data_IF_885690003365
#
_entry.id   IF_885690003365
#
_cell.length_a   1.000
_cell.length_b   1.000
_cell.length_c   1.000
_cell.angle_alpha   90.00
_cell.angle_beta   90.00
_cell.angle_gamma   90.00
#
_symmetry.space_group_name_H-M   'P 1'
#
loop_
_entity.id
_entity.type
_entity.pdbx_description
1 polymer ?
#
# COMPACT_ATOMS: atom_id res chain seq x y z
N UNK A 1 59.63 -14.14 68.27
CA UNK A 1 59.86 -13.53 69.40
C UNK A 1 58.96 -12.36 69.52
N UNK A 2 58.39 -13.41 71.32
CA UNK A 2 57.14 -12.78 71.80
C UNK A 2 58.35 -11.74 72.81
N UNK A 3 57.94 -10.71 73.34
CA UNK A 3 56.67 -10.59 74.22
C UNK A 3 55.70 -9.29 74.19
N UNK A 4 54.54 -9.54 75.05
CA UNK A 4 54.13 -8.84 76.24
C UNK A 4 53.86 -7.44 76.60
N UNK A 5 52.60 -7.23 77.25
CA UNK A 5 51.89 -7.71 77.96
C UNK A 5 50.90 -6.34 78.67
N UNK A 6 50.05 -6.82 79.83
CA UNK A 6 49.64 -6.21 80.92
C UNK A 6 48.69 -4.75 80.36
N UNK A 7 47.19 -5.05 81.08
CA UNK A 7 46.86 -5.20 82.41
C UNK A 7 45.94 -3.42 82.15
N UNK A 8 44.86 -3.42 82.69
CA UNK A 8 43.69 -3.81 83.85
C UNK A 8 42.78 -2.75 83.82
N UNK A 9 41.56 -3.01 84.39
CA UNK A 9 40.59 -3.19 84.82
C UNK A 9 40.34 -1.18 85.14
N UNK A 10 38.75 -0.86 85.00
CA UNK A 10 38.53 -0.55 86.09
C UNK A 10 36.62 -0.11 85.82
N UNK A 11 35.54 -1.06 86.21
CA UNK A 11 34.05 -0.89 86.20
C UNK A 11 33.57 0.34 86.22
N UNK A 12 32.54 0.83 85.67
CA UNK A 12 31.30 1.46 86.52
C UNK A 12 30.39 1.98 85.50
N UNK A 13 29.59 1.46 85.70
CA UNK A 13 27.90 1.65 85.50
C UNK A 13 27.59 2.96 84.98
N UNK A 14 26.63 3.13 84.01
CA UNK A 14 25.24 3.38 84.17
C UNK A 14 24.33 3.91 82.95
N UNK A 15 23.55 3.15 83.23
CA UNK A 15 22.20 3.59 82.79
C UNK A 15 21.61 4.00 81.34
N UNK A 16 20.86 2.76 80.49
CA UNK A 16 19.61 3.41 79.75
C UNK A 16 19.03 5.07 79.63
N UNK A 17 19.05 4.75 78.00
CA UNK A 17 18.21 5.87 77.39
C UNK A 17 18.73 5.58 76.11
N UNK A 18 17.94 4.79 75.32
CA UNK A 18 18.71 4.81 73.81
C UNK A 18 17.61 3.57 72.97
N UNK A 19 16.38 3.27 72.96
CA UNK A 19 15.44 2.59 72.68
C UNK A 19 14.18 3.63 71.85
N UNK A 20 14.48 4.77 71.23
CA UNK A 20 13.33 5.33 70.45
C UNK A 20 13.87 6.01 69.16
N UNK A 21 15.02 5.88 69.04
CA UNK A 21 15.00 6.33 67.27
C UNK A 21 15.60 5.73 66.34
N UNK A 22 15.56 4.59 66.72
CA UNK A 22 15.98 3.30 65.06
C UNK A 22 13.88 2.79 64.69
N UNK A 23 13.42 3.50 65.39
CA UNK A 23 12.28 2.67 64.78
C UNK A 23 11.24 3.70 64.14
N UNK A 24 11.97 4.97 63.55
CA UNK A 24 11.31 5.90 62.98
C UNK A 24 11.93 6.38 60.86
N UNK A 25 13.56 5.83 61.42
CA UNK A 25 14.67 5.29 59.68
C UNK A 25 13.56 4.44 58.90
N UNK A 26 13.61 3.25 60.02
CA UNK A 26 12.72 1.84 58.88
C UNK A 26 11.90 2.46 58.30
N UNK A 27 10.64 2.97 58.58
CA UNK A 27 9.40 3.53 57.97
C UNK A 27 9.79 4.17 56.74
N UNK A 28 10.48 5.28 57.30
CA UNK A 28 10.82 6.22 55.95
C UNK A 28 11.49 5.55 54.80
N UNK A 29 12.42 4.49 54.37
CA UNK A 29 12.73 3.71 53.81
C UNK A 29 11.92 2.86 52.57
N UNK A 30 10.64 2.66 53.37
CA UNK A 30 9.62 1.63 53.29
C UNK A 30 8.75 2.46 51.96
N UNK A 31 8.62 3.57 51.76
CA UNK A 31 8.07 4.54 51.28
C UNK A 31 8.56 4.81 49.76
N UNK A 32 9.36 4.62 49.93
CA UNK A 32 10.56 5.03 48.64
C UNK A 32 10.71 4.31 47.35
N UNK A 33 10.53 2.82 47.45
CA UNK A 33 10.24 2.06 46.60
C UNK A 33 8.96 0.90 46.06
N UNK A 34 8.07 1.98 46.19
CA UNK A 34 6.95 1.96 45.94
C UNK A 34 6.47 3.25 44.10
N UNK A 35 7.86 3.54 44.29
CA UNK A 35 7.22 4.34 42.91
C UNK A 35 7.02 3.74 41.37
N UNK A 36 5.43 3.76 41.10
CA UNK A 36 5.37 3.17 40.18
C UNK A 36 5.98 3.21 39.08
N UNK A 37 6.42 2.05 38.71
CA UNK A 37 7.30 2.00 36.97
C UNK A 37 5.99 2.54 36.39
N UNK A 38 6.01 3.57 35.74
CA UNK A 38 5.35 4.08 34.44
C UNK A 38 5.98 3.28 33.30
N UNK A 39 5.07 2.28 32.73
CA UNK A 39 5.25 1.71 32.06
C UNK A 39 4.55 2.62 30.49
N UNK A 40 5.94 3.32 30.44
CA UNK A 40 5.76 4.20 28.97
C UNK A 40 4.90 3.40 27.98
N UNK A 41 3.03 3.13 27.77
CA UNK A 41 2.59 2.45 26.75
C UNK A 41 3.89 2.97 25.28
N UNK A 42 4.14 1.90 24.62
CA UNK A 42 4.68 2.47 23.55
C UNK A 42 3.81 3.14 22.43
N UNK A 43 3.65 4.07 21.91
CA UNK A 43 3.18 4.52 21.25
C UNK A 43 2.87 3.87 19.87
N UNK A 44 1.50 3.97 19.84
CA UNK A 44 0.56 3.10 18.74
C UNK A 44 1.28 3.83 17.44
N UNK A 45 0.84 2.84 15.90
CA UNK A 45 1.42 3.83 14.97
C UNK A 45 0.48 4.90 14.83
N UNK A 46 -0.47 5.22 14.77
CA UNK A 46 -0.58 6.57 14.36
C UNK A 46 -0.58 7.84 15.15
N UNK A 47 -0.39 7.14 16.32
CA UNK A 47 0.55 8.27 17.97
C UNK A 47 1.93 8.62 17.02
N UNK A 48 2.79 7.79 16.93
CA UNK A 48 3.91 8.07 16.57
C UNK A 48 4.35 8.56 14.72
N UNK A 49 3.41 8.26 13.87
CA UNK A 49 2.79 9.64 12.39
C UNK A 49 2.86 10.98 13.07
N UNK A 50 1.20 10.88 13.87
CA UNK A 50 0.78 12.54 13.96
C UNK A 50 2.41 13.01 15.12
N UNK A 51 3.00 12.15 16.04
CA UNK A 51 4.13 12.99 16.74
C UNK A 51 5.10 13.44 15.65
N UNK A 52 5.51 12.51 14.69
CA UNK A 52 6.69 12.96 13.53
C UNK A 52 6.06 13.91 12.57
N UNK A 53 4.64 14.01 12.41
CA UNK A 53 4.08 15.14 11.40
C UNK A 53 3.75 14.52 10.30
N UNK A 54 4.46 13.06 9.58
CA UNK A 54 4.84 12.99 8.34
C UNK A 54 3.95 11.10 8.51
N UNK A 55 3.63 10.86 7.34
CA UNK A 55 3.08 9.06 7.15
C UNK A 55 4.16 9.02 5.41
N UNK A 56 4.13 8.20 6.07
CA UNK A 56 4.95 7.38 4.59
C UNK A 56 4.18 6.69 4.27
N UNK A 57 4.36 6.78 2.88
CA UNK A 57 3.54 5.91 1.96
C UNK A 57 4.25 5.32 0.83
N UNK A 58 4.06 4.02 0.44
CA UNK A 58 4.76 3.37 -0.48
C UNK A 58 3.48 3.36 -1.55
N UNK A 59 4.08 3.45 -3.17
CA UNK A 59 4.08 3.74 -4.23
C UNK A 59 4.86 3.22 -4.94
N UNK A 60 3.91 2.70 -6.03
CA UNK A 60 4.58 1.74 -7.49
C UNK A 60 5.23 3.21 -8.42
N UNK A 61 6.53 3.05 -8.86
CA UNK A 61 6.67 3.61 -9.61
C UNK A 61 6.59 3.12 -10.98
N UNK A 62 6.72 4.26 -12.10
CA UNK A 62 6.21 4.22 -13.68
C UNK A 62 5.22 3.08 -13.73
N UNK A 63 3.94 3.86 -12.69
CA UNK A 63 2.77 3.19 -12.91
C UNK A 63 1.78 4.23 -13.24
N UNK A 64 1.76 5.13 -14.37
CA UNK A 64 0.87 5.96 -14.94
C UNK A 64 -0.59 4.96 -15.50
N UNK A 65 -1.84 6.00 -15.10
CA UNK A 65 -1.75 6.96 -14.17
C UNK A 65 -1.92 7.13 -12.85
N UNK A 66 -2.02 6.10 -11.89
CA UNK A 66 -1.75 5.66 -10.66
C UNK A 66 -0.90 6.49 -9.85
N UNK A 67 0.68 6.29 -10.52
CA UNK A 67 1.82 6.93 -10.04
C UNK A 67 2.80 6.88 -10.68
N UNK A 68 2.79 7.79 -11.07
CA UNK A 68 4.52 7.66 -11.83
C UNK A 68 5.00 8.99 -11.99
N UNK A 69 6.52 8.96 -11.70
CA UNK A 69 7.31 10.38 -11.68
C UNK A 69 7.25 11.52 -10.55
N UNK A 70 6.46 11.20 -9.61
CA UNK A 70 5.57 11.87 -8.53
C UNK A 70 4.53 12.75 -8.72
N UNK A 71 3.46 12.39 -9.55
CA UNK A 71 2.53 12.36 -9.88
C UNK A 71 1.36 11.07 -9.61
N UNK A 72 0.33 11.46 -9.95
CA UNK A 72 -0.63 10.35 -10.33
C UNK A 72 -2.00 10.28 -8.92
N UNK A 73 -2.77 9.38 -9.36
CA UNK A 73 -4.07 9.35 -8.71
C UNK A 73 -3.54 8.72 -7.39
N UNK A 74 -3.09 7.75 -7.48
CA UNK A 74 -2.63 7.62 -5.51
C UNK A 74 -1.51 8.42 -4.89
N UNK A 75 -1.02 8.86 -5.86
CA UNK A 75 0.38 10.46 -5.32
C UNK A 75 -0.69 11.45 -4.29
N UNK A 76 -2.05 11.78 -5.20
CA UNK A 76 -3.09 12.69 -5.41
C UNK A 76 -3.66 12.09 -3.49
N UNK A 77 -4.43 11.20 -4.01
CA UNK A 77 -5.41 10.32 -2.65
C UNK A 77 -4.60 9.96 -1.78
N UNK A 78 -3.42 9.70 -1.35
CA UNK A 78 -1.97 9.88 -0.31
C UNK A 78 -2.10 11.22 0.19
N UNK A 79 -1.46 11.99 -0.83
CA UNK A 79 -2.14 13.60 0.06
C UNK A 79 -3.14 13.91 0.51
N UNK A 80 -4.40 13.85 0.32
CA UNK A 80 -5.34 13.95 0.54
C UNK A 80 -5.80 12.85 1.77
N UNK A 81 -5.16 11.77 1.85
CA UNK A 81 -5.03 10.92 3.46
C UNK A 81 -4.08 11.62 4.32
N UNK A 82 -3.12 11.51 4.19
CA UNK A 82 -2.31 12.48 5.30
C UNK A 82 -2.99 14.09 5.21
N UNK A 83 -3.66 14.71 4.75
CA UNK A 83 -4.01 15.96 5.07
C UNK A 83 -5.36 15.78 6.27
N UNK A 84 -6.38 14.43 5.70
CA UNK A 84 -7.13 13.98 6.92
C UNK A 84 -6.54 13.64 8.11
N UNK A 85 -5.14 13.15 8.13
CA UNK A 85 -4.84 12.70 9.64
C UNK A 85 -3.77 13.69 10.24
N UNK A 86 -3.82 15.44 9.65
CA UNK A 86 -3.61 16.24 10.11
C UNK A 86 -1.51 16.26 9.82
N UNK A 87 -1.21 15.56 9.19
CA UNK A 87 0.14 15.20 8.49
C UNK A 87 0.60 15.34 7.18
N UNK A 88 2.09 15.36 6.97
CA UNK A 88 2.38 15.48 5.73
C UNK A 88 2.60 14.45 4.94
N UNK A 89 2.28 13.66 3.75
CA UNK A 89 3.05 12.98 3.56
C UNK A 89 4.10 12.18 2.55
N UNK A 90 5.11 11.25 2.68
CA UNK A 90 6.35 11.44 2.38
C UNK A 90 6.59 9.56 1.64
N UNK A 91 6.63 9.86 0.56
CA UNK A 91 6.63 8.61 -0.74
C UNK A 91 7.89 8.17 -0.76
N UNK A 92 7.06 6.68 -0.72
CA UNK A 92 8.43 6.17 -0.61
C UNK A 92 8.26 5.02 -1.74
N UNK A 93 9.31 4.96 -3.16
CA UNK A 93 8.81 4.78 -4.26
C UNK A 93 9.61 2.97 -4.65
N UNK A 94 8.71 2.25 -4.78
CA UNK A 94 9.18 1.08 -5.11
C UNK A 94 8.54 0.06 -6.79
N UNK A 95 9.69 -0.47 -6.92
CA UNK A 95 9.12 -1.01 -8.70
C UNK A 95 8.24 -2.39 -8.17
N UNK A 96 7.22 -3.10 -8.64
CA UNK A 96 6.29 -4.23 -8.65
C UNK A 96 7.39 -5.21 -8.34
N UNK A 97 6.93 -6.12 -8.08
CA UNK A 97 7.46 -7.37 -7.71
C UNK A 97 6.42 -7.97 -8.41
N UNK A 98 7.27 -9.96 -8.85
CA UNK A 98 6.56 -10.62 -9.52
C UNK A 98 4.88 -10.98 -9.22
N UNK A 99 5.07 -10.88 -7.84
CA UNK A 99 3.58 -11.07 -7.27
C UNK A 99 3.52 -10.08 -6.20
N UNK A 100 2.05 -10.06 -5.88
CA UNK A 100 1.35 -9.11 -4.52
C UNK A 100 2.22 -9.30 -3.31
N UNK A 101 2.56 -10.38 -2.75
CA UNK A 101 2.71 -11.25 -1.49
C UNK A 101 4.59 -10.63 -1.60
N UNK A 102 5.19 -10.54 -2.63
CA UNK A 102 6.43 -9.45 -2.73
C UNK A 102 6.23 -8.55 -2.21
N UNK A 103 5.30 -7.39 -3.10
CA UNK A 103 5.23 -5.75 -2.35
C UNK A 103 4.97 -5.91 -1.67
N UNK A 104 3.49 -6.57 -0.88
CA UNK A 104 3.12 -6.13 0.20
C UNK A 104 4.38 -6.60 1.47
N UNK A 105 5.17 -7.57 1.36
CA UNK A 105 6.48 -8.18 2.31
C UNK A 105 7.16 -6.71 2.57
N UNK A 106 8.04 -6.36 0.82
CA UNK A 106 9.00 -5.06 0.88
C UNK A 106 8.35 -3.64 1.09
N UNK A 107 6.92 -3.16 0.81
CA UNK A 107 6.58 -2.36 0.87
C UNK A 107 5.48 -1.91 2.20
N UNK A 108 5.23 -2.91 3.19
CA UNK A 108 4.48 -3.00 3.95
C UNK A 108 4.52 -3.39 5.82
N UNK A 109 5.53 -4.64 5.60
CA UNK A 109 5.70 -5.07 6.86
C UNK A 109 7.31 -5.65 7.20
N UNK A 110 7.88 -5.95 6.12
CA UNK A 110 9.50 -6.24 6.10
C UNK A 110 10.27 -4.73 5.35
N UNK A 111 10.12 -4.64 4.56
CA UNK A 111 10.84 -3.76 4.05
C UNK A 111 12.33 -4.63 2.95
N UNK A 112 13.20 -4.31 2.37
CA UNK A 112 13.63 -4.14 1.27
C UNK A 112 15.34 -5.08 2.13
N UNK A 113 15.85 -5.83 1.64
CA UNK A 113 17.19 -6.27 2.50
C UNK A 113 18.53 -5.00 2.61
N UNK A 114 18.42 -3.77 1.84
CA UNK A 114 19.09 -2.86 1.65
C UNK A 114 18.46 -1.91 2.71
N UNK A 115 17.39 -2.23 3.63
CA UNK A 115 16.58 -1.44 4.76
C UNK A 115 15.67 -0.23 3.95
N UNK A 116 15.53 -0.05 2.92
CA UNK A 116 14.35 0.74 1.88
C UNK A 116 12.84 0.24 2.53
N UNK A 117 12.15 1.24 3.15
CA UNK A 117 10.93 0.44 3.44
C UNK A 117 10.98 -0.21 4.79
N UNK A 118 9.54 -0.56 5.73
CA UNK A 118 8.33 -0.63 5.11
C UNK A 118 7.80 0.92 5.11
N UNK A 119 6.91 1.48 4.85
CA UNK A 119 6.15 2.24 4.79
C UNK A 119 4.93 1.98 5.75
N UNK A 120 4.64 3.33 5.84
CA UNK A 120 3.23 3.30 6.81
C UNK A 120 1.89 2.76 6.35
N UNK A 121 1.81 3.39 5.19
CA UNK A 121 0.46 2.80 4.23
C UNK A 121 0.97 2.72 2.75
N UNK A 122 0.48 1.53 2.19
CA UNK A 122 1.09 0.86 0.57
C UNK A 122 -0.51 1.54 -0.27
N UNK A 123 -0.71 2.11 -1.21
CA UNK A 123 -1.63 2.21 -2.35
C UNK A 123 -1.72 1.59 -3.04
N UNK A 124 -2.79 1.16 -3.56
CA UNK A 124 -3.49 0.43 -5.19
C UNK A 124 -3.55 -1.12 -4.01
N UNK A 125 -3.75 -1.41 -3.60
CA UNK A 125 -3.39 -2.61 -2.97
C UNK A 125 -4.95 -3.42 -3.38
N UNK A 126 -4.83 -4.92 -3.55
CA UNK A 126 -6.45 -5.50 -4.57
C UNK A 126 -6.98 -5.83 -3.02
N UNK A 127 -8.46 -5.63 -3.16
CA UNK A 127 -9.45 -5.58 -2.50
C UNK A 127 -10.03 -6.79 -2.40
N UNK A 128 -9.39 -8.13 -1.94
CA UNK A 128 -9.82 -9.40 -2.58
C UNK A 128 -10.08 -10.32 -1.12
N UNK A 129 -11.32 -10.51 -0.78
CA UNK A 129 -11.99 -11.29 0.17
C UNK A 129 -10.76 -12.63 0.73
N UNK A 130 -10.62 -13.58 -0.26
CA UNK A 130 -10.05 -14.50 -0.85
C UNK A 130 -8.35 -14.53 0.22
N UNK A 131 -8.01 -13.67 -0.65
CA UNK A 131 -6.47 -13.09 -0.93
C UNK A 131 -6.25 -12.29 0.67
N UNK A 132 -7.44 -11.31 1.04
CA UNK A 132 -6.84 -11.14 2.57
C UNK A 132 -7.10 -11.91 3.54
N UNK A 133 -7.73 -12.91 3.51
CA UNK A 133 -7.88 -13.96 4.75
C UNK A 133 -6.47 -15.01 4.47
N UNK A 134 -5.99 -14.93 3.50
CA UNK A 134 -4.39 -15.63 3.23
C UNK A 134 -3.29 -14.94 4.00
N UNK A 135 -3.29 -13.40 4.20
CA UNK A 135 -1.90 -12.51 4.31
C UNK A 135 -2.44 -11.76 5.43
N UNK A 136 -1.58 -12.87 6.96
CA UNK A 136 -1.54 -12.13 8.03
C UNK A 136 -1.08 -10.95 8.65
N UNK A 137 0.00 -10.83 8.10
CA UNK A 137 0.85 -9.84 8.08
C UNK A 137 0.62 -8.15 7.60
N UNK A 138 -0.50 -8.25 7.11
CA UNK A 138 -1.03 -6.90 6.67
C UNK A 138 -2.86 -6.95 6.57
N UNK A 139 -3.36 -5.62 6.54
CA UNK A 139 -4.51 -5.35 6.29
C UNK A 139 -4.94 -4.38 5.36
N UNK A 140 -5.46 -4.80 4.23
CA UNK A 140 -5.89 -4.69 3.09
C UNK A 140 -7.34 -4.39 3.49
N UNK A 141 -7.70 -2.84 3.15
CA UNK A 141 -8.76 -2.27 3.18
C UNK A 141 -8.98 -1.13 2.27
N UNK A 142 -10.06 -0.11 2.61
CA UNK A 142 -10.58 1.35 2.42
C UNK A 142 -10.79 1.49 0.37
N UNK A 143 -11.13 0.04 -0.30
CA UNK A 143 -11.37 0.32 -1.28
C UNK A 143 -11.75 1.81 -1.90
N UNK A 144 -10.98 2.18 -2.69
CA UNK A 144 -11.37 3.52 -3.64
C UNK A 144 -12.09 3.39 -4.81
N UNK A 145 -11.70 2.45 -6.16
CA UNK A 145 -11.87 2.36 -7.33
C UNK A 145 -11.81 1.00 -7.35
N UNK A 146 -13.04 0.70 -8.54
CA UNK A 146 -13.19 -0.47 -9.00
C UNK A 146 -12.03 -0.48 -10.93
N UNK A 147 -10.76 -1.65 -10.82
CA UNK A 147 -10.55 -1.55 -11.64
C UNK A 147 -10.83 -3.32 -12.57
N UNK A 148 -10.42 -2.76 -14.10
CA UNK A 148 -10.88 -3.67 -14.80
C UNK A 148 -10.15 -4.37 -16.16
N UNK A 149 -10.03 -5.36 -16.77
CA UNK A 149 -9.01 -5.59 -17.67
C UNK A 149 -10.06 -5.24 -19.22
N UNK A 150 -9.82 -4.12 -19.84
CA UNK A 150 -10.18 -3.71 -20.97
C UNK A 150 -9.59 -3.66 -22.13
N UNK A 151 -10.48 -3.45 -23.44
CA UNK A 151 -9.63 -3.47 -24.87
C UNK A 151 -10.08 -2.13 -25.75
N UNK A 152 -8.98 -0.95 -25.47
CA UNK A 152 -8.45 0.09 -26.47
C UNK A 152 -8.67 0.02 -27.76
N UNK A 153 -9.70 0.14 -28.69
CA UNK A 153 -9.33 0.07 -29.79
C UNK A 153 -9.61 1.10 -31.05
N UNK A 154 -9.09 1.02 -32.23
CA UNK A 154 -9.19 2.03 -33.77
C UNK A 154 -10.71 2.05 -33.98
N UNK A 155 -11.37 2.52 -34.35
CA UNK A 155 -12.84 2.49 -34.55
C UNK A 155 -12.73 2.49 -36.13
N UNK A 156 -11.73 2.69 -36.76
CA UNK A 156 -11.37 2.42 -38.56
C UNK A 156 -11.17 0.83 -38.28
N UNK A 157 -10.10 0.75 -37.68
CA UNK A 157 -9.99 -0.67 -38.24
C UNK A 157 -10.39 -1.74 -37.28
N UNK A 158 -11.30 -1.65 -36.40
CA UNK A 158 -11.94 -2.61 -35.74
C UNK A 158 -13.33 -2.24 -35.23
N UNK A 159 -14.52 -1.58 -35.67
CA UNK A 159 -15.60 -0.80 -35.55
C UNK A 159 -16.24 -1.40 -34.26
N UNK A 160 -16.42 -2.75 -34.18
CA UNK A 160 -16.91 -3.83 -33.34
C UNK A 160 -16.22 -4.57 -32.94
N UNK A 161 -16.13 -4.76 -31.55
CA UNK A 161 -15.53 -5.97 -30.91
C UNK A 161 -16.44 -7.21 -29.96
N UNK A 162 -17.09 -7.96 -31.14
CA UNK A 162 -17.93 -9.61 -30.50
C UNK A 162 -17.12 -10.62 -29.68
N UNK A 163 -16.30 -10.50 -30.68
CA UNK A 163 -15.22 -12.12 -30.31
C UNK A 163 -13.71 -11.47 -30.71
N UNK A 164 -12.90 -12.23 -30.40
CA UNK A 164 -11.14 -12.18 -30.68
C UNK A 164 -11.53 -12.73 -31.99
N UNK A 165 -11.86 -13.33 -33.00
CA UNK A 165 -11.59 -13.60 -34.27
C UNK A 165 -10.61 -12.59 -35.01
N UNK A 166 -11.18 -11.11 -35.26
CA UNK A 166 -10.75 -10.26 -35.90
C UNK A 166 -8.93 -10.31 -35.80
N UNK A 167 -8.68 -10.86 -34.67
CA UNK A 167 -7.10 -10.80 -33.83
C UNK A 167 -6.11 -12.21 -34.65
N UNK A 168 -6.77 -12.62 -35.52
CA UNK A 168 -6.36 -13.52 -36.63
C UNK A 168 -5.70 -12.77 -37.45
N UNK A 169 -5.93 -11.90 -37.96
CA UNK A 169 -5.64 -10.75 -39.09
C UNK A 169 -4.88 -9.12 -38.33
N UNK A 170 -5.42 -8.96 -37.62
CA UNK A 170 -5.31 -7.51 -36.90
C UNK A 170 -4.72 -7.70 -35.80
N UNK A 171 -3.81 -6.70 -35.55
CA UNK A 171 -2.18 -6.72 -34.58
C UNK A 171 -3.07 -6.36 -33.08
N UNK A 172 -3.02 -7.14 -32.09
CA UNK A 172 -3.12 -6.79 -30.97
C UNK A 172 -1.94 -6.03 -29.79
N UNK A 173 -2.08 -5.25 -29.31
CA UNK A 173 -0.93 -4.88 -28.51
C UNK A 173 -0.95 -5.18 -26.80
N UNK A 174 -0.03 -5.80 -26.43
CA UNK A 174 -0.36 -5.82 -24.84
C UNK A 174 1.55 -5.55 -24.20
N UNK A 175 1.44 -5.59 -23.05
CA UNK A 175 1.98 -5.49 -22.18
C UNK A 175 3.02 -6.52 -21.65
N UNK A 176 4.48 -6.88 -21.93
CA UNK A 176 4.82 -8.55 -21.71
C UNK A 176 4.43 -8.12 -20.05
N UNK A 177 4.73 -9.34 -19.62
CA UNK A 177 4.70 -10.32 -18.46
C UNK A 177 3.16 -9.93 -17.89
N UNK A 178 2.07 -9.31 -18.83
CA UNK A 178 0.91 -8.75 -17.87
C UNK A 178 -0.06 -10.27 -17.73
N UNK A 179 -1.22 -10.01 -17.20
CA UNK A 179 -1.95 -10.95 -17.44
C UNK A 179 -2.59 -10.43 -18.76
N UNK A 180 -3.01 -9.60 -19.50
CA UNK A 180 -3.40 -9.56 -20.65
C UNK A 180 -2.41 -10.49 -22.04
N UNK A 181 -1.09 -9.71 -21.73
CA UNK A 181 -0.21 -10.89 -22.21
C UNK A 181 -0.67 -12.71 -22.59
N UNK A 182 -0.59 -12.74 -21.24
CA UNK A 182 -0.63 -14.18 -20.73
C UNK A 182 -1.97 -14.65 -21.38
N UNK A 183 -2.77 -13.97 -21.04
CA UNK A 183 -4.68 -14.77 -21.43
C UNK A 183 -4.26 -14.99 -23.18
N UNK A 184 -3.63 -13.78 -23.80
CA UNK A 184 -3.83 -13.85 -24.90
C UNK A 184 -3.18 -14.82 -25.78
N UNK A 185 -1.97 -14.77 -25.34
CA UNK A 185 -0.57 -16.01 -25.79
C UNK A 185 -1.93 -17.68 -25.53
N UNK A 186 -2.56 -18.07 -24.90
CA UNK A 186 -3.12 -19.06 -24.42
C UNK A 186 -4.49 -18.92 -25.09
N UNK A 187 -5.29 -17.94 -25.17
CA UNK A 187 -6.43 -17.61 -26.13
C UNK A 187 -6.81 -18.75 -27.50
N UNK A 188 -7.91 -19.32 -27.36
CA UNK A 188 -8.28 -20.37 -28.09
C UNK A 188 -6.62 -21.66 -28.80
N UNK A 189 -6.36 -21.96 -27.90
CA UNK A 189 -4.87 -22.61 -27.84
C UNK A 189 -4.22 -22.12 -28.82
N UNK A 190 -3.57 -20.40 -28.42
CA UNK A 190 -3.23 -19.72 -29.07
C UNK A 190 -2.62 -19.20 -30.53
N UNK A 191 -3.97 -19.54 -30.63
CA UNK A 191 -4.73 -18.93 -32.41
C UNK A 191 -4.40 -17.64 -32.58
N UNK A 192 -4.04 -16.74 -31.98
CA UNK A 192 -3.77 -15.43 -31.79
C UNK A 192 -2.50 -14.98 -31.88
N UNK A 193 -1.21 -15.45 -31.24
CA UNK A 193 0.02 -15.26 -31.01
C UNK A 193 0.72 -14.99 -32.68
N UNK A 194 0.57 -15.06 -33.61
CA UNK A 194 1.62 -14.40 -34.73
C UNK A 194 0.99 -12.74 -34.57
N UNK A 195 -0.24 -12.43 -34.46
CA UNK A 195 -0.89 -11.37 -34.31
C UNK A 195 -0.54 -10.06 -32.74
N UNK A 196 -0.44 -10.85 -32.06
CA UNK A 196 0.19 -10.01 -30.85
C UNK A 196 1.52 -9.59 -30.59
N UNK A 197 1.64 -8.38 -29.94
CA UNK A 197 2.93 -7.41 -30.36
C UNK A 197 2.94 -7.59 -28.57
N UNK A 198 4.27 -7.93 -28.47
CA UNK A 198 4.39 -7.42 -27.14
C UNK A 198 5.27 -6.15 -26.58
N UNK A 199 5.05 -5.69 -26.10
CA UNK A 199 5.32 -4.24 -25.71
C UNK A 199 6.18 -3.64 -24.16
N UNK A 200 6.86 -2.64 -24.10
CA UNK A 200 7.45 -2.91 -22.89
C UNK A 200 6.65 -2.47 -21.19
N UNK A 201 5.78 -1.56 -21.86
CA UNK A 201 4.59 -0.94 -20.94
C UNK A 201 3.30 -0.97 -21.54
N UNK A 202 2.26 -0.93 -20.99
CA UNK A 202 0.61 -0.16 -21.53
C UNK A 202 1.13 1.06 -22.51
N UNK A 203 1.86 2.22 -21.80
CA UNK A 203 1.64 3.39 -22.18
C UNK A 203 2.36 3.05 -23.72
N UNK A 204 3.61 2.45 -24.37
CA UNK A 204 4.09 2.34 -25.26
C UNK A 204 2.84 1.47 -25.96
N UNK A 205 2.32 0.35 -25.92
CA UNK A 205 1.29 -0.28 -26.52
C UNK A 205 0.33 0.61 -27.47
N UNK A 206 -0.32 1.89 -25.87
CA UNK A 206 -1.14 2.94 -26.79
C UNK A 206 -0.61 4.09 -27.44
N UNK A 207 0.77 4.18 -27.36
CA UNK A 207 1.13 4.91 -28.57
C UNK A 207 1.24 4.19 -29.84
N UNK A 208 1.68 3.05 -29.68
CA UNK A 208 1.32 2.24 -30.92
C UNK A 208 -0.50 1.91 -31.73
N UNK A 209 -1.10 1.80 -30.78
CA UNK A 209 -2.70 1.94 -31.52
C UNK A 209 -2.83 3.27 -31.77
N UNK A 210 -2.37 4.26 -31.05
CA UNK A 210 -2.38 5.93 -31.60
C UNK A 210 -1.99 6.09 -32.66
N UNK A 211 -1.04 5.78 -33.10
CA UNK A 211 -0.18 5.58 -34.14
C UNK A 211 -0.70 4.34 -35.68
N UNK A 212 -1.49 3.52 -35.48
CA UNK A 212 -1.99 2.59 -36.07
C UNK A 212 -1.35 1.38 -36.85
N UNK A 213 -0.60 1.39 -35.44
CA UNK A 213 0.48 0.14 -35.27
C UNK A 213 0.24 -1.13 -34.67
N UNK A 214 -0.92 -1.09 -33.79
CA UNK A 214 -1.62 -1.83 -33.45
C UNK A 214 -3.06 -1.33 -33.75
N UNK A 215 -4.34 -2.51 -34.02
CA UNK A 215 -5.79 -2.12 -34.25
C UNK A 215 -5.90 -2.23 -32.72
N UNK A 216 -5.77 -2.79 -31.81
CA UNK A 216 -6.32 -2.77 -30.51
C UNK A 216 -5.41 -2.83 -29.21
N UNK A 217 -5.37 -2.63 -28.24
CA UNK A 217 -4.60 -2.60 -26.68
C UNK A 217 -5.27 -3.00 -26.14
N UNK A 218 -4.65 -4.63 -25.30
CA UNK A 218 -5.19 -5.02 -24.30
C UNK A 218 -4.94 -4.96 -22.49
N UNK A 219 -5.53 -3.82 -21.95
CA UNK A 219 -4.89 -3.70 -20.37
C UNK A 219 -5.67 -3.12 -19.56
N UNK A 220 -5.43 -2.39 -18.27
CA UNK A 220 -5.94 -2.32 -17.20
C UNK A 220 -7.30 -1.31 -18.27
N UNK A 221 -8.27 -1.11 -17.58
CA UNK A 221 -9.43 0.16 -18.38
C UNK A 221 -8.31 1.36 -17.96
N UNK A 222 -8.19 2.32 -16.64
CA UNK A 222 -7.60 3.11 -15.98
C UNK A 222 -6.43 3.79 -16.67
N UNK A 223 -5.40 2.92 -17.64
CA UNK A 223 -4.61 2.91 -18.34
C UNK A 223 -4.77 3.02 -19.67
N UNK A 224 -5.65 2.73 -20.25
CA UNK A 224 -6.27 2.75 -21.47
C UNK A 224 -7.14 4.48 -21.62
N UNK A 225 -8.39 4.42 -20.50
CA UNK A 225 -8.95 5.86 -20.83
C UNK A 225 -8.13 6.90 -19.95
N UNK A 226 -7.00 7.04 -19.18
CA UNK A 226 -5.97 7.99 -19.67
C UNK A 226 -5.22 7.96 -20.73
N UNK A 227 -4.92 6.86 -21.42
CA UNK A 227 -3.64 7.30 -22.79
C UNK A 227 -4.82 7.65 -23.83
N UNK A 228 -5.98 6.96 -24.04
CA UNK A 228 -6.70 7.56 -25.06
C UNK A 228 -7.44 8.59 -25.11
N UNK A 229 -7.53 8.64 -23.84
CA UNK A 229 -8.47 10.15 -23.41
C UNK A 229 -9.69 10.05 -24.32
N UNK A 230 -10.68 11.31 -24.48
CA UNK A 230 -11.80 11.58 -25.45
C UNK A 230 -11.74 11.59 -26.66
N UNK A 231 -10.18 10.89 -27.32
CA UNK A 231 -10.48 10.72 -28.94
C UNK A 231 -11.66 10.14 -29.53
N UNK A 232 -12.20 10.56 -30.40
CA UNK A 232 -13.00 9.79 -30.97
C UNK A 232 -12.97 8.42 -31.86
N UNK A 233 -11.49 8.59 -32.18
CA UNK A 233 -11.03 7.80 -33.03
C UNK A 233 -11.40 6.25 -32.14
N UNK A 234 -10.97 6.00 -30.97
CA UNK A 234 -10.60 5.08 -30.17
C UNK A 234 -12.40 4.96 -29.41
N UNK A 235 -12.44 3.16 -29.14
CA UNK A 235 -13.17 3.16 -28.22
C UNK A 235 -13.13 2.17 -26.98
N UNK A 236 -13.49 1.97 -25.65
CA UNK A 236 -12.19 0.88 -24.74
C UNK A 236 -13.81 -0.09 -24.40
N UNK A 237 -13.52 -0.94 -24.66
CA UNK A 237 -14.96 -1.65 -24.24
C UNK A 237 -14.13 -3.15 -23.49
N UNK A 238 -15.31 -4.07 -23.00
CA UNK A 238 -14.68 -5.16 -21.95
C UNK A 238 -14.22 -6.34 -23.31
N UNK A 239 -13.25 -7.07 -22.66
CA UNK A 239 -12.85 -7.98 -23.36
C UNK A 239 -14.08 -9.45 -24.05
N UNK A 240 -14.46 -9.40 -25.28
CA UNK A 240 -15.64 -10.57 -25.34
C UNK A 240 -15.02 -11.96 -24.90
N UNK A 241 -16.04 -12.49 -24.10
CA UNK A 241 -16.59 -13.56 -23.36
C UNK A 241 -15.64 -13.69 -22.19
N UNK A 242 -15.97 -14.64 -21.55
CA UNK A 242 -15.10 -14.93 -19.89
C UNK A 242 -13.32 -15.05 -20.38
N UNK A 243 -12.51 -14.49 -21.07
CA UNK A 243 -11.43 -14.83 -20.80
C UNK A 243 -10.31 -15.28 -19.72
N UNK A 244 -11.10 -14.09 -19.17
CA UNK A 244 -10.42 -14.01 -17.33
C UNK A 244 -11.49 -14.10 -16.66
N UNK A 245 -10.78 -15.35 -15.56
CA UNK A 245 -11.86 -15.71 -14.67
C UNK A 245 -12.19 -14.16 -13.24
N UNK A 246 -11.45 -13.59 -13.27
CA UNK A 246 -11.15 -12.50 -13.01
C UNK A 246 -10.96 -11.04 -13.84
N UNK A 247 -12.63 -10.50 -14.36
CA UNK A 247 -12.65 -9.16 -15.18
C UNK A 247 -12.11 -7.62 -14.52
N UNK A 248 -12.53 -8.18 -13.23
CA UNK A 248 -12.31 -6.69 -12.58
C UNK A 248 -11.87 -7.07 -10.96
N UNK A 249 -11.45 -6.26 -10.29
CA UNK A 249 -10.85 -5.84 -9.10
C UNK A 249 -11.31 -4.82 -8.28
N UNK A 250 -10.94 -4.82 -7.12
CA UNK A 250 -11.42 -3.31 -6.17
C UNK A 250 -9.40 -3.01 -5.80
N UNK A 251 -9.46 -1.87 -5.92
CA UNK A 251 -7.87 -1.35 -5.28
C UNK A 251 -8.46 -0.43 -3.99
N UNK A 252 -7.43 -1.06 -3.11
CA UNK A 252 -7.24 0.36 -2.10
C UNK A 252 -6.16 0.67 -1.23
N UNK A 253 -6.07 -0.15 0.07
CA UNK A 253 -5.07 0.77 0.82
C UNK A 253 -4.43 -0.83 1.65
N UNK A 254 -3.31 -0.52 1.86
CA UNK A 254 -2.50 -1.71 2.87
C UNK A 254 -1.99 -0.69 3.64
N UNK A 255 -2.01 -1.77 5.06
CA UNK A 255 -0.93 -1.20 6.48
C UNK A 255 -0.82 -2.33 7.29
N UNK A 256 0.25 -2.28 8.10
CA UNK A 256 0.56 -3.45 8.38
C UNK A 256 -0.36 -4.24 9.87
N UNK A 257 -0.53 -5.26 10.18
CA UNK A 257 -1.83 -5.88 10.70
C UNK A 257 -1.67 -5.28 11.91
N UNK A 258 -0.67 -5.19 12.67
CA UNK A 258 -0.46 -4.40 13.88
C UNK A 258 -0.94 -3.34 13.99
N UNK A 259 -1.35 -2.56 12.76
CA UNK A 259 -1.40 -1.00 12.94
C UNK A 259 -2.96 -0.42 13.12
N UNK A 260 -3.73 -1.16 14.28
CA UNK A 260 -5.32 -1.01 14.04
C UNK A 260 -5.57 0.12 14.54
N UNK A 261 -5.14 1.24 14.82
CA UNK A 261 -5.73 2.61 15.01
C UNK A 261 -5.21 3.15 13.50
N UNK A 262 -4.01 3.14 13.39
CA UNK A 262 -4.04 3.27 12.07
C UNK A 262 -5.20 3.11 10.92
N UNK A 263 -5.10 1.71 10.75
CA UNK A 263 -6.26 1.13 9.92
C UNK A 263 -7.74 1.58 9.84
N UNK A 264 -7.69 1.77 11.54
CA UNK A 264 -9.04 2.71 11.80
C UNK A 264 -9.26 4.31 11.20
N UNK A 265 -8.17 5.34 11.05
CA UNK A 265 -8.13 6.71 11.22
C UNK A 265 -8.18 6.48 9.68
N UNK A 266 -7.16 5.46 8.56
CA UNK A 266 -7.54 5.19 7.60
C UNK A 266 -8.72 5.12 7.16
N UNK A 267 -9.33 4.46 7.08
CA UNK A 267 -10.98 4.09 7.19
C UNK A 267 -11.69 5.05 6.94
N UNK A 268 -11.82 5.83 8.27
CA UNK A 268 -12.62 6.77 8.30
C UNK A 268 -11.98 7.89 6.94
N UNK A 269 -10.84 8.46 7.07
CA UNK A 269 -10.59 8.97 6.22
C UNK A 269 -10.93 8.93 4.72
N UNK A 270 -10.70 7.82 4.59
CA UNK A 270 -10.75 7.12 2.92
C UNK A 270 -12.68 7.42 2.87
N UNK A 271 -13.42 6.68 3.52
CA UNK A 271 -14.95 7.02 3.43
C UNK A 271 -15.39 8.70 3.53
N UNK A 272 -14.40 9.31 4.25
CA UNK A 272 -15.26 10.78 4.04
C UNK A 272 -14.51 11.26 2.44
N UNK A 273 -13.59 10.90 2.39
CA UNK A 273 -12.73 11.43 0.54
C UNK A 273 -13.50 10.88 -0.39
N UNK A 274 -14.10 9.35 0.05
CA UNK A 274 -15.34 9.07 -0.89
C UNK A 274 -16.66 9.95 -0.99
N UNK A 275 -16.84 10.01 0.20
CA UNK A 275 -18.64 10.87 0.31
C UNK A 275 -18.57 12.51 -0.27
N UNK A 276 -17.00 13.03 -0.14
CA UNK A 276 -17.25 14.30 -0.21
C UNK A 276 -16.88 14.31 -2.13
N UNK A 277 -17.16 13.40 -2.36
CA UNK A 277 -16.38 13.25 -4.00
C UNK A 277 -14.78 13.50 -4.71
N UNK A 278 -13.94 13.67 -3.59
CA UNK A 278 -12.45 13.50 -3.99
C UNK A 278 -11.99 13.24 -4.87
N UNK A 279 -12.15 11.44 -4.33
CA UNK A 279 -11.76 10.63 -4.66
C UNK A 279 -12.26 10.47 -6.75
N UNK A 280 -13.52 10.85 -6.78
CA UNK A 280 -13.86 11.00 -8.10
C UNK A 280 -13.61 12.29 -8.71
N UNK A 281 -13.15 13.20 -8.30
CA UNK A 281 -12.73 14.30 -8.70
C UNK A 281 -11.15 14.25 -9.41
N UNK A 282 -10.56 13.29 -8.49
CA UNK A 282 -8.95 12.89 -8.78
C UNK A 282 -8.65 12.48 -9.69
N UNK A 283 -9.69 11.11 -10.25
CA UNK A 283 -9.85 10.10 -10.63
C UNK A 283 -10.09 10.97 -12.22
N UNK A 284 -11.20 11.43 -12.01
CA UNK A 284 -11.52 12.13 -13.32
C UNK A 284 -10.57 13.40 -13.71
N UNK A 285 -9.38 13.93 -13.35
CA UNK A 285 -8.36 14.82 -13.35
C UNK A 285 -7.95 13.99 -14.64
N UNK A 286 -7.86 12.76 -14.40
CA UNK A 286 -6.67 11.97 -15.44
C UNK A 286 -7.50 11.08 -16.06
N UNK A 287 -8.46 11.96 -16.53
CA UNK A 287 -9.47 11.21 -17.38
C UNK A 287 -9.86 9.81 -16.88
N UNK A 288 -10.01 9.05 -15.64
CA UNK A 288 -10.74 8.20 -15.48
C UNK A 288 -12.07 8.12 -15.17
N UNK A 289 -13.46 7.58 -15.30
CA UNK A 289 -14.36 7.02 -15.13
C UNK A 289 -14.43 6.59 -13.60
N UNK A 290 -14.62 7.17 -12.36
CA UNK A 290 -15.11 6.55 -11.00
C UNK A 290 -16.08 5.60 -11.35
N UNK A 291 -15.19 4.46 -10.78
CA UNK A 291 -16.22 3.05 -10.75
C UNK A 291 -16.29 2.56 -9.33
N UNK A 292 -17.42 3.17 -8.82
CA UNK A 292 -17.29 2.45 -7.14
C UNK A 292 -16.98 1.33 -6.48
N UNK A 293 -16.39 1.05 -5.59
CA UNK A 293 -15.54 -0.35 -5.18
C UNK A 293 -17.03 -1.30 -4.80
#
# INVERSE_FOLDING_TARGET
>A
MLPCSFCSAASSRLHRTGRSLAAMGALALAFLLTAPVAHGQDKTALQKIQHSGVLSVALYKDFAPFSDNGKGIDVELAQALAGKLGVKMSPLWFSASDDVDGDLRKMVWKGTPIGYGPADLMMHAPVDPQYMAKVEQVRIFGAYHRERFAVGRQLEALPTLENLEPFEKLSLGVEGESMGALVMLSADGGRYREKLKIFKSTEDAIAALKSGAVAAVMGQQGELENGVGADPRFAIDLPPNQLLKMQQWRIGLAVKAEHVDLTKALEVAMSELLADGTVTRILQSYGLKHRLP
#
